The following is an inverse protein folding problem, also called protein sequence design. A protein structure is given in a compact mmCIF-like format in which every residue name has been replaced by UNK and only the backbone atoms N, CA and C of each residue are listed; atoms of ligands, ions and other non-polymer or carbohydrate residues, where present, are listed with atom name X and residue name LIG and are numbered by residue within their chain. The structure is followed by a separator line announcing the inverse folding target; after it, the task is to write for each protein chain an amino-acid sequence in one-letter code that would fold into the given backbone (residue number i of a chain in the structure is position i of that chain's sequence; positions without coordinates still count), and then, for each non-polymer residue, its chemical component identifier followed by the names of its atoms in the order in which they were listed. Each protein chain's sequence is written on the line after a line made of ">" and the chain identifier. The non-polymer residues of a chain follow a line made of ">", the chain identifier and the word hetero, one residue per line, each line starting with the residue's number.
data_IF_476803326758
#
_entry.id   IF_476803326758
#
_cell.length_a   1.000
_cell.length_b   1.000
_cell.length_c   1.000
_cell.angle_alpha   90.00
_cell.angle_beta   90.00
_cell.angle_gamma   90.00
#
_symmetry.space_group_name_H-M   'P 1'
#
loop_
_entity.id
_entity.type
_entity.pdbx_description
1 polymer ?
#
# COMPACT_ATOMS: atom_id res chain seq x y z
N UNK A 1 -14.28 4.01 0.19
CA UNK A 1 -14.26 2.50 -0.66
C UNK A 1 -15.19 2.79 -1.45
N UNK A 2 -15.00 2.76 -3.05
CA UNK A 2 -15.88 2.90 -4.16
C UNK A 2 -16.51 1.48 -4.31
N UNK A 3 -17.19 1.26 -3.84
CA UNK A 3 -18.12 -0.44 -3.82
C UNK A 3 -18.37 -0.60 -5.17
N UNK A 4 -18.72 0.28 -6.10
CA UNK A 4 -19.41 0.08 -7.64
C UNK A 4 -17.94 -0.44 -7.94
N UNK A 5 -16.44 -0.06 -8.18
CA UNK A 5 -15.80 -0.74 -8.62
C UNK A 5 -15.28 -1.98 -7.92
N UNK A 6 -15.12 -2.41 -6.89
CA UNK A 6 -15.55 -3.49 -5.98
C UNK A 6 -16.46 -4.51 -6.64
N UNK A 7 -17.36 -4.19 -7.25
CA UNK A 7 -18.41 -5.16 -7.36
C UNK A 7 -18.11 -5.62 -8.79
N UNK A 8 -18.01 -4.47 -9.79
CA UNK A 8 -17.61 -4.74 -11.26
C UNK A 8 -16.03 -5.87 -11.44
N UNK A 9 -15.20 -5.25 -10.40
CA UNK A 9 -13.91 -6.30 -10.41
C UNK A 9 -14.65 -7.99 -9.55
N UNK A 10 -15.20 -7.88 -8.49
CA UNK A 10 -15.27 -8.77 -7.56
C UNK A 10 -16.16 -10.03 -8.05
N UNK A 11 -17.33 -9.46 -8.50
CA UNK A 11 -18.13 -10.28 -9.20
C UNK A 11 -17.84 -11.31 -10.48
N UNK A 12 -17.08 -10.69 -11.46
CA UNK A 12 -16.16 -11.99 -12.00
C UNK A 12 -15.63 -13.21 -12.05
N UNK A 13 -14.40 -12.49 -11.33
CA UNK A 13 -13.76 -12.46 -10.32
C UNK A 13 -14.10 -14.07 -9.38
N UNK A 14 -15.36 -13.76 -8.57
CA UNK A 14 -16.09 -14.99 -7.69
C UNK A 14 -16.46 -16.22 -8.80
N UNK A 15 -16.76 -16.22 -10.03
CA UNK A 15 -17.25 -16.58 -10.65
C UNK A 15 -16.43 -17.59 -10.99
N UNK A 16 -15.63 -16.79 -11.82
CA UNK A 16 -14.31 -17.55 -12.74
C UNK A 16 -13.95 -18.60 -11.20
N UNK A 17 -13.03 -18.21 -9.78
CA UNK A 17 -12.57 -18.60 -8.93
C UNK A 17 -13.47 -19.80 -8.63
N UNK A 18 -14.98 -19.93 -8.57
CA UNK A 18 -15.97 -20.84 -8.59
C UNK A 18 -15.73 -21.92 -9.32
N UNK A 19 -15.84 -21.85 -10.44
CA UNK A 19 -15.41 -22.54 -11.75
C UNK A 19 -14.37 -23.31 -11.90
N UNK A 20 -13.46 -22.55 -11.55
CA UNK A 20 -12.08 -23.01 -11.35
C UNK A 20 -11.88 -23.95 -10.27
N UNK A 21 -12.93 -23.85 -8.75
CA UNK A 21 -12.46 -24.49 -7.92
C UNK A 21 -13.19 -26.07 -8.31
N UNK A 22 -14.53 -25.88 -9.10
CA UNK A 22 -15.53 -26.83 -9.16
C UNK A 22 -15.19 -27.76 -10.74
N UNK A 23 -14.19 -27.43 -11.15
CA UNK A 23 -13.57 -27.95 -12.12
C UNK A 23 -12.51 -29.08 -11.63
N UNK A 24 -11.59 -28.03 -10.80
CA UNK A 24 -10.56 -28.68 -10.00
C UNK A 24 -10.48 -30.00 -8.92
N UNK A 25 -11.99 -29.39 -8.01
CA UNK A 25 -12.62 -30.51 -7.23
C UNK A 25 -12.79 -31.89 -8.21
N UNK A 26 -13.61 -31.58 -8.96
CA UNK A 26 -14.59 -32.01 -9.99
C UNK A 26 -13.16 -33.53 -10.66
N UNK A 27 -12.33 -32.78 -11.09
CA UNK A 27 -10.95 -33.37 -12.21
C UNK A 27 -10.36 -34.28 -10.96
N UNK A 28 -10.24 -33.80 -9.78
CA UNK A 28 -9.30 -34.06 -8.47
C UNK A 28 -10.11 -35.83 -7.72
N UNK A 29 -11.69 -35.35 -7.85
CA UNK A 29 -12.35 -36.51 -7.43
C UNK A 29 -12.20 -37.79 -8.21
N UNK A 30 -12.47 -37.52 -9.40
CA UNK A 30 -12.77 -38.78 -10.57
C UNK A 30 -11.38 -38.91 -11.02
N UNK A 31 -10.34 -38.42 -10.52
CA UNK A 31 -8.66 -38.69 -10.80
C UNK A 31 -8.62 -39.74 -9.49
N UNK A 32 -7.89 -41.56 -9.64
CA UNK A 32 -7.46 -41.66 -8.52
C UNK A 32 -5.99 -41.48 -8.08
N UNK A 33 -5.49 -40.56 -9.13
CA UNK A 33 -3.94 -39.87 -8.55
C UNK A 33 -3.84 -39.69 -7.39
N UNK A 34 -4.85 -38.71 -6.79
CA UNK A 34 -5.01 -38.35 -4.72
C UNK A 34 -5.39 -39.30 -3.79
N UNK A 35 -5.71 -40.52 -4.53
CA UNK A 35 -6.42 -41.09 -3.48
C UNK A 35 -5.65 -42.46 -3.22
N UNK A 36 -4.59 -43.00 -4.22
CA UNK A 36 -3.66 -43.71 -3.84
C UNK A 36 -2.29 -43.29 -3.80
N UNK A 37 -1.68 -42.02 -3.84
CA UNK A 37 -0.31 -41.39 -4.17
C UNK A 37 -0.04 -40.48 -2.88
N UNK A 38 0.37 -40.89 -1.79
CA UNK A 38 0.77 -40.02 -0.47
C UNK A 38 2.16 -39.22 -0.52
N UNK A 39 3.01 -39.59 -1.84
CA UNK A 39 3.65 -38.61 -2.63
C UNK A 39 3.14 -36.84 -2.74
N UNK A 40 2.37 -37.34 -3.25
CA UNK A 40 1.10 -36.25 -4.43
C UNK A 40 0.50 -35.43 -3.11
N UNK A 41 0.03 -35.96 -2.02
CA UNK A 41 -0.66 -35.31 -0.80
C UNK A 41 0.67 -34.59 -0.13
N UNK A 42 2.02 -35.41 0.13
CA UNK A 42 2.93 -34.83 0.44
C UNK A 42 3.39 -33.37 -0.12
N UNK A 43 3.51 -33.41 -1.23
CA UNK A 43 3.64 -32.44 -2.30
C UNK A 43 2.99 -31.29 -2.69
N UNK A 44 1.20 -31.66 -2.39
CA UNK A 44 0.61 -30.51 -2.15
C UNK A 44 0.84 -29.85 -1.32
N UNK A 45 0.63 -29.82 0.02
CA UNK A 45 0.62 -30.19 1.41
C UNK A 45 2.15 -28.61 1.63
N UNK A 46 3.12 -29.16 0.82
CA UNK A 46 4.27 -28.49 1.30
C UNK A 46 4.22 -27.26 -0.05
N UNK A 47 3.66 -27.26 -1.33
CA UNK A 47 3.08 -26.13 -2.13
C UNK A 47 2.15 -25.49 -1.26
N UNK A 48 1.07 -25.93 -0.85
CA UNK A 48 0.34 -24.97 -0.12
C UNK A 48 1.00 -24.08 1.51
N UNK A 49 1.58 -24.97 2.11
CA UNK A 49 2.27 -24.43 3.07
C UNK A 49 3.37 -23.45 2.94
N UNK A 50 4.04 -23.37 1.61
CA UNK A 50 5.08 -22.48 0.77
C UNK A 50 4.55 -21.01 0.36
N UNK A 51 3.27 -21.41 -0.31
CA UNK A 51 2.32 -20.00 -0.84
C UNK A 51 1.75 -19.19 0.31
N UNK A 52 1.24 -20.31 1.67
CA UNK A 52 0.80 -19.83 2.79
C UNK A 52 2.18 -18.39 3.47
N UNK A 53 3.10 -19.10 4.06
CA UNK A 53 4.56 -18.24 4.21
C UNK A 53 4.64 -17.25 3.39
N UNK A 54 4.57 -17.30 1.92
CA UNK A 54 4.87 -16.22 1.24
C UNK A 54 3.68 -14.68 1.07
N UNK A 55 2.33 -15.59 0.74
CA UNK A 55 1.47 -14.45 1.09
C UNK A 55 1.74 -13.74 2.51
N UNK A 56 1.85 -14.92 3.78
CA UNK A 56 1.94 -13.78 5.04
C UNK A 56 3.27 -12.85 4.91
N UNK A 57 4.63 -13.09 4.56
CA UNK A 57 5.72 -12.47 4.20
C UNK A 57 5.46 -11.38 3.10
N UNK A 58 4.54 -11.45 2.39
CA UNK A 58 4.30 -9.99 1.78
C UNK A 58 3.32 -9.12 2.14
N UNK A 59 2.36 -9.74 3.23
CA UNK A 59 1.74 -9.18 3.97
C UNK A 59 2.40 -8.35 4.68
N UNK A 60 3.12 -8.71 6.01
CA UNK A 60 3.69 -8.75 6.63
C UNK A 60 4.83 -7.31 5.82
N UNK A 61 5.63 -7.34 5.59
CA UNK A 61 6.20 -6.13 4.32
C UNK A 61 5.42 -5.23 3.57
N UNK A 62 4.03 -5.57 3.34
CA UNK A 62 3.23 -4.29 2.94
C UNK A 62 2.57 -3.04 4.06
N UNK A 63 2.57 -3.49 5.17
CA UNK A 63 2.55 -2.43 6.05
C UNK A 63 3.65 -1.08 6.23
N UNK A 64 4.61 -1.12 5.48
CA UNK A 64 5.54 0.12 5.18
C UNK A 64 5.07 0.75 4.01
N UNK A 65 3.89 1.55 3.87
CA UNK A 65 3.87 1.79 2.88
C UNK A 65 4.10 3.45 3.22
N UNK A 66 5.06 3.78 3.31
CA UNK A 66 5.44 5.46 3.60
C UNK A 66 4.19 5.84 3.05
N UNK A 67 3.55 6.75 3.54
CA UNK A 67 2.71 7.76 3.16
C UNK A 67 3.57 8.72 3.11
N UNK A 68 3.51 9.03 1.55
CA UNK A 68 3.97 10.12 1.38
C UNK A 68 2.97 11.04 1.36
N UNK A 69 3.07 11.92 2.82
CA UNK A 69 2.32 12.95 2.99
C UNK A 69 2.49 14.42 2.51
N UNK A 70 1.44 14.18 1.42
CA UNK A 70 1.31 15.33 1.26
C UNK A 70 1.79 16.79 1.38
N UNK A 71 3.06 17.50 1.68
CA UNK A 71 3.42 18.34 2.21
C UNK A 71 5.12 19.10 2.25
N UNK A 72 4.99 19.96 2.45
CA UNK A 72 6.38 20.54 2.02
C UNK A 72 7.19 20.24 2.44
N UNK A 73 8.37 19.42 2.25
CA UNK A 73 9.45 18.83 3.01
C UNK A 73 10.52 18.38 2.45
N UNK A 74 11.91 18.63 3.40
CA UNK A 74 13.21 18.47 3.03
C UNK A 74 13.66 19.58 2.42
N UNK A 75 13.33 20.72 2.25
CA UNK A 75 13.92 21.93 1.67
C UNK A 75 14.83 23.18 2.73
N UNK A 76 15.20 23.51 2.40
CA UNK A 76 16.37 24.46 3.14
C UNK A 76 16.06 26.34 2.43
N UNK A 77 15.45 26.61 3.88
CA UNK A 77 14.84 28.21 3.20
C UNK A 77 15.70 29.02 3.87
N UNK A 78 16.95 29.58 3.71
CA UNK A 78 17.73 30.07 4.20
C UNK A 78 18.35 31.62 3.68
N UNK A 79 18.58 32.75 4.09
CA UNK A 79 19.33 33.78 4.49
C UNK A 79 18.36 34.99 3.37
N UNK A 80 17.23 34.48 2.85
CA UNK A 80 15.79 35.53 2.09
C UNK A 80 15.85 36.90 2.87
N UNK A 81 15.85 38.02 2.75
CA UNK A 81 15.22 39.15 2.80
C UNK A 81 14.22 39.81 2.40
N UNK A 82 13.46 39.71 3.10
CA UNK A 82 12.00 39.78 2.40
C UNK A 82 10.95 40.82 3.04
N UNK A 83 10.94 42.43 2.30
CA UNK A 83 10.19 43.55 2.86
C UNK A 83 8.98 43.49 3.44
N UNK A 84 8.48 42.29 3.01
CA UNK A 84 6.54 42.32 3.52
C UNK A 84 6.86 40.75 4.36
N UNK A 85 5.63 39.64 4.63
CA UNK A 85 5.90 38.78 5.11
C UNK A 85 6.24 37.53 4.02
N UNK A 86 6.74 36.32 5.29
CA UNK A 86 6.97 35.29 4.25
C UNK A 86 6.09 34.26 5.05
N UNK A 87 5.48 33.58 3.47
CA UNK A 87 4.34 32.42 4.01
C UNK A 87 4.91 31.26 3.40
N UNK A 88 5.16 29.88 3.92
CA UNK A 88 5.86 29.01 3.80
C UNK A 88 4.68 27.97 4.10
N UNK A 89 4.55 27.02 3.27
CA UNK A 89 3.66 25.63 3.56
C UNK A 89 1.84 26.18 3.80
N UNK A 90 1.56 26.93 3.60
CA UNK A 90 0.16 27.32 3.60
C UNK A 90 -1.00 26.23 3.63
N UNK A 91 -1.69 25.34 4.69
CA UNK A 91 -2.62 24.54 4.73
C UNK A 91 -1.56 23.47 4.65
N UNK A 92 -0.26 23.07 4.27
CA UNK A 92 0.36 22.01 3.90
C UNK A 92 1.26 21.42 5.56
N UNK A 93 1.18 20.33 5.63
CA UNK A 93 1.98 19.48 6.74
C UNK A 93 3.53 19.81 6.56
N UNK A 94 4.37 20.25 7.12
CA UNK A 94 5.38 20.87 7.54
C UNK A 94 6.59 19.61 8.16
N UNK A 95 7.28 19.14 7.57
CA UNK A 95 8.31 17.66 7.89
C UNK A 95 10.02 18.25 7.22
N UNK A 96 10.45 18.25 8.04
CA UNK A 96 12.12 17.91 7.52
C UNK A 96 12.01 19.12 6.99
N UNK A 97 12.51 20.47 7.57
CA UNK A 97 12.49 21.43 6.24
C UNK A 97 13.12 22.46 7.42
N UNK A 98 14.50 23.21 6.58
CA UNK A 98 15.25 23.44 7.56
C UNK A 98 15.13 25.31 7.24
N UNK A 99 14.93 26.18 8.21
CA UNK A 99 15.00 27.90 8.11
C UNK A 99 15.50 28.13 8.67
N UNK A 100 16.55 28.96 8.08
CA UNK A 100 17.78 29.99 8.87
C UNK A 100 18.26 31.00 8.51
N UNK A 101 18.69 32.30 9.22
CA UNK A 101 19.03 33.48 8.81
C UNK A 101 18.00 34.66 7.85
N UNK A 102 16.73 34.07 7.91
CA UNK A 102 15.75 34.73 7.37
C UNK A 102 15.23 36.44 7.76
N UNK A 103 15.68 37.29 6.96
CA UNK A 103 14.92 38.42 7.44
C UNK A 103 13.87 38.84 6.92
N UNK A 104 13.00 38.93 7.66
CA UNK A 104 11.50 39.73 7.22
C UNK A 104 11.23 40.56 8.29
N UNK A 105 10.34 41.41 7.00
CA UNK A 105 9.98 42.80 7.72
C UNK A 105 8.30 43.11 8.05
N UNK A 106 7.84 41.74 7.42
CA UNK A 106 6.15 41.35 7.82
C UNK A 106 6.59 40.42 9.05
N UNK A 107 5.35 39.61 8.90
CA UNK A 107 5.17 38.24 9.71
C UNK A 107 5.49 36.91 8.85
N UNK A 108 6.11 36.38 9.69
CA UNK A 108 6.37 34.79 9.27
C UNK A 108 5.63 33.62 9.30
N UNK A 109 5.24 32.97 8.54
CA UNK A 109 4.40 32.15 8.79
C UNK A 109 4.39 30.99 8.42
N UNK A 110 4.76 30.25 9.08
CA UNK A 110 5.51 28.63 8.64
C UNK A 110 3.99 27.01 9.12
N UNK A 111 3.71 26.82 7.99
CA UNK A 111 2.46 26.59 8.51
C UNK A 111 1.04 26.37 9.03
N UNK A 112 0.39 25.59 8.59
CA UNK A 112 -1.00 26.18 9.67
C UNK A 112 -2.34 25.26 8.58
N UNK A 113 -2.78 24.62 8.73
CA UNK A 113 -4.36 24.49 8.43
C UNK A 113 -5.16 25.87 8.93
N UNK A 114 -5.82 26.52 8.50
CA UNK A 114 -6.91 27.40 8.64
C UNK A 114 -7.71 26.48 9.82
#
# INVERSE_FOLDING_TARGET
>A
MNWENALKIGGPSIIAAFVFQYLITTYLDKSDLFKNSLTLNIFLILAIFTFCLSMGWLWIRSGKKDVQKKGFQNNEITKNEVGGSLNIGKSLDIIDNKILENKVNGDLNIGGKE
#
